data_IF_414527895010
#
_entry.id   IF_414527895010
#
_cell.length_a   1.000
_cell.length_b   1.000
_cell.length_c   1.000
_cell.angle_alpha   90.00
_cell.angle_beta   90.00
_cell.angle_gamma   90.00
#
_symmetry.space_group_name_H-M   'P 1'
#
loop_
_entity.id
_entity.type
_entity.pdbx_description
1 polymer ?
#
# COMPACT_ATOMS: atom_id res chain seq x y z
N UNK A 1 5.27 -22.03 12.93
CA UNK A 1 5.69 -20.97 13.34
C UNK A 1 4.70 -19.92 12.76
N UNK A 2 3.61 -20.09 13.24
CA UNK A 2 2.36 -19.23 12.85
C UNK A 2 2.76 -17.58 13.09
N UNK A 3 2.74 -17.04 11.98
CA UNK A 3 2.65 -15.17 12.03
C UNK A 3 1.49 -14.87 11.32
N UNK A 4 0.39 -15.37 12.57
CA UNK A 4 -0.91 -14.54 11.50
C UNK A 4 -0.72 -13.23 12.48
N UNK A 5 -0.30 -12.43 11.29
CA UNK A 5 -0.75 -10.50 11.42
C UNK A 5 -1.58 -10.69 11.35
N UNK A 6 -2.14 -9.54 12.35
CA UNK A 6 -3.72 -8.60 11.51
C UNK A 6 -3.20 -7.86 10.90
N UNK A 7 -3.52 -8.30 9.62
CA UNK A 7 -3.00 -7.34 8.57
C UNK A 7 -3.83 -6.28 7.88
N UNK A 8 -3.75 -4.81 8.03
CA UNK A 8 -3.93 -3.85 7.30
C UNK A 8 -3.72 -4.26 6.19
N UNK A 9 -5.33 -3.71 5.38
CA UNK A 9 -5.46 -3.84 3.81
C UNK A 9 -4.46 -3.23 3.27
N UNK A 10 -4.52 -4.51 2.64
CA UNK A 10 -3.08 -4.12 0.93
C UNK A 10 -3.24 -3.91 -0.22
N UNK A 11 -2.80 -2.66 -0.31
CA UNK A 11 -3.13 -1.92 -2.14
C UNK A 11 -1.92 -2.58 -2.95
N UNK A 12 -2.34 -3.50 -4.25
CA UNK A 12 -1.81 -3.61 -4.99
C UNK A 12 -1.82 -2.43 -6.15
N UNK A 13 -0.88 -2.20 -6.31
CA UNK A 13 -0.91 -1.32 -7.84
C UNK A 13 -1.40 -2.42 -9.41
N UNK A 14 -2.31 -1.76 -9.92
CA UNK A 14 -2.33 -2.56 -10.94
C UNK A 14 -1.31 -2.36 -12.40
N UNK A 15 -0.43 -0.98 -12.08
CA UNK A 15 -0.15 -1.02 -13.50
C UNK A 15 1.48 -1.46 -13.09
N UNK A 16 1.88 -1.81 -12.43
CA UNK A 16 3.42 -2.44 -12.19
C UNK A 16 3.65 -3.71 -11.12
N UNK A 17 2.14 -3.92 -10.36
CA UNK A 17 2.32 -4.76 -9.33
C UNK A 17 3.09 -4.44 -7.77
N UNK A 18 3.10 -3.29 -7.85
CA UNK A 18 3.79 -2.89 -6.40
C UNK A 18 2.36 -3.05 -5.36
N UNK A 19 3.03 -3.59 -4.23
CA UNK A 19 1.98 -3.88 -3.35
C UNK A 19 2.63 -3.09 -1.61
N UNK A 20 1.65 -1.74 -1.32
CA UNK A 20 1.85 -0.95 -0.64
C UNK A 20 1.09 -1.97 0.69
N UNK A 21 2.42 -1.74 1.86
CA UNK A 21 2.11 -2.18 3.11
C UNK A 21 1.81 -1.49 3.82
N UNK A 22 0.44 -1.54 4.65
CA UNK A 22 0.76 -0.25 5.88
C UNK A 22 1.38 -0.16 7.16
N UNK A 23 1.41 -1.48 7.07
CA UNK A 23 2.28 -1.63 8.28
C UNK A 23 3.87 -0.91 8.37
N UNK A 24 4.14 -1.34 7.34
CA UNK A 24 5.78 -0.96 6.71
C UNK A 24 5.97 0.50 6.58
N UNK A 25 4.75 1.03 5.72
CA UNK A 25 4.69 2.40 5.25
C UNK A 25 5.17 2.30 4.39
N UNK A 26 5.51 3.46 3.64
CA UNK A 26 6.38 4.11 2.90
C UNK A 26 7.95 4.81 2.66
N UNK A 27 9.07 4.41 3.74
CA UNK A 27 9.69 5.47 3.95
C UNK A 27 10.88 5.93 2.82
N UNK A 28 10.51 5.55 1.57
CA UNK A 28 11.26 5.28 0.59
C UNK A 28 11.40 7.08 0.07
N UNK A 29 10.02 7.81 -0.03
CA UNK A 29 9.67 8.90 0.11
C UNK A 29 8.98 10.10 1.06
N UNK A 30 9.22 9.31 2.17
CA UNK A 30 8.55 9.95 3.61
C UNK A 30 6.80 10.23 3.37
N UNK A 31 6.41 10.19 2.40
CA UNK A 31 4.82 10.36 2.51
C UNK A 31 3.73 9.91 3.46
N UNK A 32 4.31 8.21 3.64
CA UNK A 32 3.74 7.56 4.68
C UNK A 32 4.64 6.82 5.72
N UNK A 33 4.66 7.38 6.69
CA UNK A 33 5.32 6.31 8.18
C UNK A 33 4.63 5.09 8.12
N UNK A 34 5.48 3.98 8.90
CA UNK A 34 4.62 2.95 8.68
C UNK A 34 3.75 2.90 9.77
N UNK A 35 2.82 2.49 9.41
CA UNK A 35 1.09 2.19 9.80
C UNK A 35 0.36 3.09 9.42
N UNK A 36 0.90 4.02 8.48
CA UNK A 36 -0.40 4.55 7.42
C UNK A 36 -1.09 3.83 6.82
N UNK A 37 -2.43 3.93 6.93
CA UNK A 37 -3.49 3.25 5.68
C UNK A 37 -3.19 3.68 4.24
N UNK A 38 -3.53 3.17 3.69
CA UNK A 38 -3.74 3.51 2.26
C UNK A 38 -4.65 4.90 1.78
N UNK A 39 -5.75 4.88 3.02
CA UNK A 39 -6.84 5.54 2.64
C UNK A 39 -6.34 6.80 3.05
N UNK A 40 -5.54 6.89 4.43
CA UNK A 40 -5.00 8.03 4.77
C UNK A 40 -3.74 8.51 4.29
N UNK A 41 -3.80 8.20 2.90
CA UNK A 41 -2.63 8.63 2.04
C UNK A 41 -3.17 10.04 1.22
N UNK A 42 -2.07 10.98 1.41
CA UNK A 42 -2.62 12.30 0.41
C UNK A 42 -3.10 12.08 -1.77
N UNK A 43 -3.89 12.24 -2.09
CA UNK A 43 -4.05 12.24 -3.13
C UNK A 43 -3.32 12.31 -4.11
N UNK A 44 -2.15 13.11 -3.50
CA UNK A 44 -1.04 13.42 -4.55
C UNK A 44 0.03 12.26 -4.19
N UNK A 45 -0.74 11.01 -3.42
CA UNK A 45 0.28 9.84 -3.54
C UNK A 45 0.11 9.30 -4.57
N UNK A 46 1.69 8.43 -5.19
CA UNK A 46 1.79 7.86 -6.44
C UNK A 46 2.35 6.77 -6.27
N UNK A 47 2.43 6.09 -6.75
CA UNK A 47 2.95 4.49 -6.64
C UNK A 47 4.76 5.00 -6.91
N UNK A 48 5.84 4.70 -5.97
CA UNK A 48 7.01 5.02 -5.98
C UNK A 48 7.77 4.07 -7.46
N UNK A 49 6.81 3.17 -7.64
CA UNK A 49 7.81 2.07 -8.54
C UNK A 49 7.45 2.56 -9.97
N UNK A 50 6.34 3.79 -10.52
CA UNK A 50 5.62 3.67 -11.45
C UNK A 50 5.21 5.03 -11.59
N UNK A 51 5.13 6.00 -10.88
CA UNK A 51 3.96 6.73 -10.47
C UNK A 51 2.52 6.82 -10.80
N UNK A 52 2.18 6.03 -11.12
CA UNK A 52 0.71 5.18 -11.82
C UNK A 52 -0.24 6.09 -9.72
N UNK A 53 -1.32 6.81 -10.07
CA UNK A 53 -1.93 7.82 -8.75
C UNK A 53 -2.90 6.54 -8.31
N UNK A 54 -3.13 6.63 -6.94
CA UNK A 54 -3.82 6.11 -5.73
C UNK A 54 -5.04 5.16 -6.53
N UNK A 55 -5.60 5.99 -7.06
CA UNK A 55 -6.62 5.02 -8.16
C UNK A 55 -6.27 3.80 -8.99
N UNK A 56 -5.24 3.47 -8.94
CA UNK A 56 -4.49 2.58 -9.96
C UNK A 56 -4.52 1.27 -9.17
N UNK A 57 -4.10 1.71 -7.40
CA UNK A 57 -4.16 0.36 -7.04
C UNK A 57 -5.64 -0.02 -6.80
N UNK A 58 -5.59 -1.89 -6.21
CA UNK A 58 -6.81 -2.37 -5.90
C UNK A 58 -6.28 -2.52 -4.61
N UNK A 59 -6.92 -2.53 -3.47
CA UNK A 59 -7.49 -3.97 -2.13
C UNK A 59 -6.78 -4.97 -2.27
N UNK A 60 -6.11 -5.69 -1.99
CA UNK A 60 -5.63 -6.91 -1.88
C UNK A 60 -6.68 -7.47 -0.90
N UNK A 61 -8.24 -7.21 -0.63
CA UNK A 61 -8.75 -8.22 -0.18
C UNK A 61 -8.69 -9.76 -0.32
N UNK A 62 -8.07 -10.20 0.76
CA UNK A 62 -7.44 -11.67 0.58
C UNK A 62 -9.41 -12.62 0.17
N UNK A 63 -9.06 -12.96 -1.26
CA UNK A 63 -9.83 -13.66 -1.58
C UNK A 63 -9.53 -15.17 -1.69
N UNK A 64 -10.31 -16.32 -0.47
CA UNK A 64 -10.12 -17.63 -0.38
C UNK A 64 -8.28 -18.03 0.18
#
# INVERSE_FOLDING_TARGET
MEKKHKKGKKYRCKCCGYLYDPEKGDPSRFVSPPGTCFEDLPESWTCPHCGANKTTFKEEERGF
#
